data_IF_539975370708
#
_entry.id   IF_539975370708
#
_cell.length_a   1.000
_cell.length_b   1.000
_cell.length_c   1.000
_cell.angle_alpha   90.00
_cell.angle_beta   90.00
_cell.angle_gamma   90.00
#
_symmetry.space_group_name_H-M   'P 1'
#
loop_
_entity.id
_entity.type
_entity.pdbx_description
1 polymer ?
#
# COMPACT_ATOMS: atom_id res chain seq x y z
N UNK A 1 -4.44 10.25 -5.87
CA UNK A 1 -5.78 9.33 -5.61
C UNK A 1 -5.69 8.19 -5.26
N UNK A 2 -6.10 7.28 -4.14
CA UNK A 2 -5.50 5.82 -4.03
C UNK A 2 -7.23 4.82 -4.39
N UNK A 3 -7.70 4.04 -5.31
CA UNK A 3 -8.25 3.54 -5.47
C UNK A 3 -8.25 2.11 -5.44
N UNK A 4 -9.01 0.99 -5.68
CA UNK A 4 -9.19 0.10 -5.88
C UNK A 4 -9.52 0.08 -7.88
N UNK A 5 -9.53 -1.45 -8.15
CA UNK A 5 -9.69 -1.28 -9.61
C UNK A 5 -11.34 -1.23 -9.91
N UNK A 6 -12.31 -1.18 -9.35
CA UNK A 6 -13.39 -0.55 -9.57
C UNK A 6 -13.90 1.19 -9.57
N UNK A 7 -13.05 1.68 -8.84
CA UNK A 7 -12.98 3.40 -8.74
C UNK A 7 -13.32 3.54 -7.59
N UNK A 8 -13.45 3.05 -6.51
CA UNK A 8 -13.84 2.79 -4.97
C UNK A 8 -12.16 3.31 -4.21
N UNK A 9 -12.56 5.12 -4.02
CA UNK A 9 -11.95 5.73 -2.78
C UNK A 9 -10.98 4.60 -1.77
N UNK A 10 -9.66 3.96 -1.91
CA UNK A 10 -8.91 3.23 -0.58
C UNK A 10 -8.23 4.50 0.33
N UNK A 11 -8.30 4.76 1.49
CA UNK A 11 -8.00 5.46 2.31
C UNK A 11 -7.16 4.14 2.95
N UNK A 12 -7.87 3.49 3.79
CA UNK A 12 -7.27 2.28 4.46
C UNK A 12 -7.16 1.24 3.71
N UNK A 13 -5.88 0.19 4.31
CA UNK A 13 -6.35 -1.57 3.73
C UNK A 13 -7.04 -2.28 4.95
N UNK A 14 -7.52 -3.53 5.20
CA UNK A 14 -8.20 -3.79 6.17
C UNK A 14 -7.85 -5.26 6.03
N UNK A 15 -7.48 -6.02 6.90
CA UNK A 15 -7.55 -7.84 7.12
C UNK A 15 -7.80 -8.17 8.36
N UNK A 16 -7.99 -9.52 7.93
CA UNK A 16 -8.08 -10.33 9.02
C UNK A 16 -6.09 -11.04 9.78
N UNK A 17 -6.31 -10.58 10.54
CA UNK A 17 -4.72 -10.61 11.38
C UNK A 17 -4.50 -12.68 11.43
N UNK A 18 -4.93 -13.31 10.85
CA UNK A 18 -4.81 -14.87 10.47
C UNK A 18 -3.62 -15.52 9.65
N UNK A 19 -3.39 -15.08 8.85
CA UNK A 19 -1.89 -14.98 8.18
C UNK A 19 -1.67 -14.13 7.37
N UNK A 20 -0.20 -14.17 6.71
CA UNK A 20 -0.26 -13.22 5.14
C UNK A 20 -1.09 -13.59 4.04
N UNK A 21 -2.07 -12.32 3.96
CA UNK A 21 -3.22 -12.57 3.32
C UNK A 21 -3.06 -11.24 1.98
N UNK A 22 -3.32 -11.87 0.80
CA UNK A 22 -3.51 -10.92 -0.39
C UNK A 22 -4.17 -9.55 -0.21
N UNK A 23 -3.74 -8.68 -0.93
CA UNK A 23 -5.20 -7.44 -0.46
C UNK A 23 -5.79 -7.07 -1.66
N UNK A 24 -6.66 -5.86 -1.91
CA UNK A 24 -6.81 -5.52 -2.66
C UNK A 24 -5.44 -4.46 -3.93
N UNK A 25 -5.72 -4.86 -4.95
CA UNK A 25 -4.79 -4.11 -5.92
C UNK A 25 -5.24 -2.27 -5.99
N UNK A 26 -4.05 -1.31 -5.37
CA UNK A 26 -4.22 -0.31 -5.69
C UNK A 26 -3.81 0.65 -6.44
N UNK A 27 -4.78 1.21 -7.01
CA UNK A 27 -4.63 1.93 -8.39
C UNK A 27 -4.50 3.47 -7.52
N UNK A 28 -3.47 4.18 -7.94
CA UNK A 28 -2.85 5.02 -7.90
C UNK A 28 -2.60 6.05 -9.18
N UNK A 29 -3.67 7.05 -9.19
CA UNK A 29 -3.94 8.64 -9.45
C UNK A 29 -2.46 9.27 -9.49
N UNK A 30 -1.58 9.74 -10.14
CA UNK A 30 -0.45 10.35 -9.49
C UNK A 30 -0.24 11.79 -10.30
N UNK A 31 -0.12 13.09 -9.72
CA UNK A 31 -0.13 14.12 -9.85
C UNK A 31 0.78 14.32 -10.51
N UNK A 32 1.67 15.27 -11.89
CA UNK A 32 2.85 15.78 -12.55
C UNK A 32 4.06 16.08 -11.43
N UNK A 33 3.89 16.01 -10.08
CA UNK A 33 4.76 16.35 -9.13
C UNK A 33 5.78 15.27 -9.18
N UNK A 34 7.29 15.86 -8.73
CA UNK A 34 7.91 15.05 -8.34
C UNK A 34 8.43 14.72 -6.60
N UNK A 35 8.69 13.56 -5.88
CA UNK A 35 9.19 13.71 -4.86
C UNK A 35 7.65 13.09 -4.22
N UNK A 36 6.64 12.24 -4.91
CA UNK A 36 5.69 11.30 -4.33
C UNK A 36 5.74 10.21 -3.51
N UNK A 37 5.60 9.58 -2.76
CA UNK A 37 5.79 8.47 -2.05
C UNK A 37 4.45 7.50 -2.07
N UNK A 38 4.43 6.36 -1.78
CA UNK A 38 3.33 5.59 -1.65
C UNK A 38 3.54 5.00 0.02
N UNK A 39 2.96 5.28 0.85
CA UNK A 39 3.26 4.92 2.00
C UNK A 39 1.80 4.50 2.91
N UNK A 40 2.55 3.75 4.06
CA UNK A 40 1.19 3.11 5.53
C UNK A 40 1.66 3.70 6.33
N UNK A 41 1.08 3.92 7.76
CA UNK A 41 1.29 3.71 8.97
C UNK A 41 1.91 2.53 8.99
N UNK A 42 2.95 2.66 10.23
CA UNK A 42 3.53 2.10 11.03
C UNK A 42 2.69 1.67 11.91
N UNK A 43 2.05 -0.05 12.15
CA UNK A 43 1.02 -0.85 12.87
C UNK A 43 1.88 -1.79 13.89
N UNK A 44 1.95 -2.20 15.18
CA UNK A 44 2.97 -3.14 16.01
C UNK A 44 2.41 -4.18 15.69
N UNK A 45 1.27 -4.74 14.84
CA UNK A 45 0.37 -6.19 14.70
C UNK A 45 0.80 -6.07 13.34
N UNK A 46 0.90 -5.52 12.27
CA UNK A 46 0.57 -6.03 10.82
C UNK A 46 1.30 -4.44 9.69
N UNK A 47 2.06 -5.22 8.97
CA UNK A 47 2.73 -4.94 7.87
C UNK A 47 2.06 -4.94 6.52
N UNK A 48 1.89 -3.61 5.69
CA UNK A 48 1.70 -3.37 4.28
C UNK A 48 2.46 -3.66 3.59
N UNK A 49 2.65 -4.45 3.30
CA UNK A 49 3.56 -5.03 1.97
C UNK A 49 2.99 -4.48 0.21
N UNK A 50 3.51 -4.00 -0.14
CA UNK A 50 3.73 -3.38 -1.86
C UNK A 50 4.19 -3.92 -2.95
N UNK A 51 3.98 -4.08 -3.93
CA UNK A 51 4.77 -4.13 -5.16
C UNK A 51 3.91 -3.99 -6.44
N UNK A 52 4.98 -2.93 -7.72
CA UNK A 52 4.13 -2.70 -8.66
C UNK A 52 3.61 -3.91 -9.44
N UNK A 53 2.08 -3.93 -9.64
CA UNK A 53 1.87 -5.06 -10.32
C UNK A 53 2.23 -5.31 -11.63
N UNK A 54 2.44 -6.76 -12.01
CA UNK A 54 3.42 -6.85 -12.87
C UNK A 54 4.91 -6.71 -12.80
N UNK A 55 5.89 -6.22 -11.78
CA UNK A 55 6.94 -5.80 -11.57
C UNK A 55 8.24 -6.83 -11.90
N UNK A 56 7.69 -7.98 -11.58
CA UNK A 56 8.76 -8.97 -10.97
C UNK A 56 9.64 -8.61 -10.11
N UNK A 57 9.34 -7.85 -9.19
CA UNK A 57 10.24 -7.27 -8.02
C UNK A 57 9.72 -7.84 -6.65
N UNK A 58 10.37 -8.03 -5.73
CA UNK A 58 9.77 -8.44 -4.56
C UNK A 58 8.57 -7.43 -3.66
N UNK A 59 7.79 -8.10 -2.85
CA UNK A 59 7.16 -7.15 -1.76
C UNK A 59 8.16 -6.11 -0.89
N UNK A 60 7.28 -5.29 -0.74
CA UNK A 60 8.13 -4.53 0.03
C UNK A 60 7.39 -3.26 1.24
N UNK A 61 7.72 -3.72 2.58
CA UNK A 61 6.95 -2.91 3.47
C UNK A 61 7.02 -1.51 3.53
N UNK A 62 6.18 -0.89 3.05
CA UNK A 62 5.70 0.37 2.97
C UNK A 62 5.16 1.00 3.76
N UNK A 63 5.49 0.74 5.22
CA UNK A 63 5.79 1.63 6.18
C UNK A 63 7.31 1.97 6.94
N UNK A 64 8.18 0.74 6.38
CA UNK A 64 9.54 1.30 6.95
C UNK A 64 9.97 1.67 5.40
N UNK A 65 9.64 1.29 4.49
CA UNK A 65 10.28 1.81 3.41
C UNK A 65 9.12 2.44 2.46
N UNK A 66 9.05 3.61 2.49
CA UNK A 66 8.25 4.44 1.00
C UNK A 66 8.52 4.09 0.04
N UNK A 67 7.46 3.27 -1.28
CA UNK A 67 7.90 3.24 -2.64
C UNK A 67 8.18 4.97 -3.35
N UNK A 68 9.47 5.16 -3.70
CA UNK A 68 9.44 6.23 -4.37
C UNK A 68 8.48 6.37 -5.90
N UNK A 69 7.56 7.09 -5.86
CA UNK A 69 6.74 7.38 -7.27
C UNK A 69 6.93 8.28 -8.26
N UNK A 70 7.89 9.53 -7.68
CA UNK A 70 8.86 9.94 -8.75
C UNK A 70 8.61 9.17 -10.63
N UNK A 71 9.27 8.22 -10.52
CA UNK A 71 9.88 7.85 -11.83
C UNK A 71 8.31 7.62 -12.67
N UNK A 72 6.98 7.29 -12.21
CA UNK A 72 5.59 7.81 -12.71
C UNK A 72 4.86 8.80 -12.69
N UNK A 73 5.24 10.01 -12.22
CA UNK A 73 4.76 11.34 -12.27
C UNK A 73 3.85 11.54 -13.71
N UNK A 74 2.78 11.87 -13.02
CA UNK A 74 1.50 12.11 -14.44
C UNK A 74 0.90 10.75 -14.95
N UNK A 75 1.27 9.56 -14.51
CA UNK A 75 0.83 8.20 -14.65
C UNK A 75 -0.56 7.54 -13.75
N UNK A 76 -1.03 6.76 -14.15
CA UNK A 76 -1.70 5.97 -13.15
C UNK A 76 -1.13 4.59 -12.93
N UNK A 77 -0.60 4.28 -12.09
CA UNK A 77 -0.12 2.64 -11.57
C UNK A 77 -0.32 2.18 -10.45
N UNK A 78 -0.41 0.88 -10.67
CA UNK A 78 -0.95 -0.07 -10.20
C UNK A 78 -0.36 -1.52 -9.30
N UNK A 79 -0.69 -1.56 -7.59
CA UNK A 79 0.14 -2.24 -6.73
C UNK A 79 -0.45 -3.34 -6.15
N UNK A 80 -0.14 -4.55 -6.49
CA UNK A 80 -0.10 -5.66 -5.09
C UNK A 80 -0.21 -5.65 -4.13
N UNK A 81 -0.91 -5.11 -3.19
CA UNK A 81 -0.70 -5.53 -1.94
C UNK A 81 -0.94 -6.78 -1.15
N UNK A 82 -0.02 -6.42 0.18
CA UNK A 82 -0.52 -7.73 0.99
C UNK A 82 -0.17 -7.51 2.52
N UNK A 83 -0.96 -8.19 3.47
CA UNK A 83 -0.71 -7.75 4.91
C UNK A 83 -0.05 -8.68 5.19
N UNK A 84 0.85 -8.76 6.18
CA UNK A 84 1.76 -10.04 6.81
C UNK A 84 1.18 -9.43 8.81
N UNK A 85 0.98 -10.11 9.13
CA UNK A 85 0.77 -10.17 10.66
C UNK A 85 1.92 -10.72 11.09
N UNK A 86 2.80 -9.74 12.31
CA UNK A 86 3.64 -9.52 12.79
C UNK A 86 3.45 -10.59 14.38
N UNK A 87 2.36 -10.56 14.84
CA UNK A 87 1.98 -10.74 16.20
C UNK A 87 0.41 -11.44 16.02
N UNK A 88 0.35 -12.51 16.39
CA UNK A 88 -1.06 -13.43 16.15
C UNK A 88 -1.97 -13.30 17.27
N UNK A 89 -2.45 -12.44 18.04
CA UNK A 89 -3.68 -12.58 18.92
C UNK A 89 -5.01 -11.93 18.15
N UNK A 90 -5.15 -13.50 18.19
CA UNK A 90 -6.58 -14.10 18.20
C UNK A 90 -7.20 -12.98 16.18
N UNK A 91 -8.76 -13.81 16.23
CA UNK A 91 -9.23 -13.01 15.16
C UNK A 91 -9.13 -11.48 14.86
N UNK A 92 -8.52 -10.79 14.60
CA UNK A 92 -8.47 -9.31 14.88
C UNK A 92 -8.57 -9.04 13.50
N UNK A 93 -9.50 -7.95 13.03
CA UNK A 93 -9.02 -6.94 11.49
C UNK A 93 -8.51 -5.87 12.14
N UNK A 94 -7.96 -5.66 11.21
CA UNK A 94 -6.53 -4.24 11.76
C UNK A 94 -7.18 -3.77 10.19
N UNK A 95 -6.91 -2.34 10.21
CA UNK A 95 -7.19 -1.55 9.04
C UNK A 95 -5.82 -0.45 9.62
N UNK A 96 -5.16 -0.30 7.91
CA UNK A 96 -3.92 0.46 8.69
C UNK A 96 -3.79 1.60 7.62
N UNK A 97 -3.88 2.79 7.60
CA UNK A 97 -4.05 3.59 6.67
C UNK A 97 -2.69 3.60 5.43
N UNK A 98 -3.34 4.34 4.20
CA UNK A 98 -2.48 4.39 3.12
C UNK A 98 -2.61 5.80 2.79
N UNK A 99 -1.07 6.08 1.98
CA UNK A 99 -1.50 7.65 1.37
C UNK A 99 -0.43 7.56 0.27
N UNK A 100 -0.45 8.52 -0.56
CA UNK A 100 0.36 8.89 -1.42
C UNK A 100 0.91 10.23 -0.69
N UNK A 101 2.49 9.99 -0.14
CA UNK A 101 2.72 11.49 0.49
C UNK A 101 3.80 12.26 -0.32
N UNK A 102 3.18 13.73 -0.22
CA UNK A 102 4.14 14.87 -1.38
C UNK A 102 5.13 15.24 -0.42
N UNK A 103 6.67 15.20 -1.06
CA UNK A 103 7.55 15.93 0.41
C UNK A 103 8.52 16.93 -0.87
N UNK A 104 7.99 18.01 -0.36
CA UNK A 104 8.72 19.47 -0.87
C UNK A 104 9.94 19.52 -0.66
#
# INVERSE_FOLDING_TARGET
MITDTNGAQITNVSYSLAELSDGPILVVVLSPLANQFLAAALDTRAKVLARRTDSGNAFVDIAASPINLTPWAGQTVSFDVRVQTLAVTGLERVAIPVRVTYNP
#
